data_IF_380224569754
#
_entry.id   IF_380224569754
#
_cell.length_a   1.000
_cell.length_b   1.000
_cell.length_c   1.000
_cell.angle_alpha   90.00
_cell.angle_beta   90.00
_cell.angle_gamma   90.00
#
_symmetry.space_group_name_H-M   'P 1'
#
loop_
_entity.id
_entity.type
_entity.pdbx_description
1 polymer ?
#
# COMPACT_ATOMS: atom_id res chain seq x y z
N UNK A 1 12.33 -18.49 -43.20
CA UNK A 1 11.69 -18.11 -44.16
C UNK A 1 10.07 -18.69 -43.89
N UNK A 2 9.35 -18.69 -42.78
CA UNK A 2 8.03 -18.56 -42.81
C UNK A 2 7.49 -18.06 -42.01
N UNK A 3 6.24 -16.90 -41.67
CA UNK A 3 6.15 -15.98 -40.91
C UNK A 3 6.14 -15.87 -39.87
N UNK A 4 6.70 -14.86 -38.85
CA UNK A 4 6.12 -14.95 -37.70
C UNK A 4 4.59 -13.43 -37.54
N UNK A 5 3.66 -14.04 -37.21
CA UNK A 5 1.96 -13.32 -36.84
C UNK A 5 2.44 -12.68 -35.48
N UNK A 6 2.19 -11.39 -35.31
CA UNK A 6 1.95 -11.07 -33.97
C UNK A 6 0.45 -10.28 -34.27
N UNK A 7 0.13 -10.87 -33.23
CA UNK A 7 -1.38 -11.20 -32.58
C UNK A 7 -1.68 -9.88 -31.69
N UNK A 8 -1.99 -8.81 -32.60
CA UNK A 8 -2.62 -7.53 -31.94
C UNK A 8 -4.24 -8.14 -31.78
N UNK A 9 -4.35 -7.60 -30.33
CA UNK A 9 -5.63 -7.62 -29.61
C UNK A 9 -5.87 -6.57 -28.63
N UNK A 10 -7.12 -5.59 -29.42
CA UNK A 10 -7.42 -4.70 -29.00
C UNK A 10 -8.96 -4.83 -28.71
N UNK A 11 -9.41 -4.07 -27.68
CA UNK A 11 -10.85 -3.93 -27.11
C UNK A 11 -10.96 -3.87 -25.52
N UNK A 12 -11.92 -2.90 -25.33
CA UNK A 12 -12.79 -1.70 -25.79
C UNK A 12 -12.74 -0.64 -24.76
N UNK A 13 -12.72 1.08 -24.98
CA UNK A 13 -13.24 1.68 -24.70
C UNK A 13 -14.84 1.89 -24.21
N UNK A 14 -15.11 2.26 -22.77
CA UNK A 14 -16.30 2.61 -22.79
C UNK A 14 -16.20 3.82 -22.25
N UNK A 15 -16.61 4.52 -22.54
CA UNK A 15 -17.21 5.95 -22.71
C UNK A 15 -18.43 6.29 -21.82
N UNK A 16 -18.42 7.45 -20.41
CA UNK A 16 -19.30 7.67 -20.28
C UNK A 16 -18.70 9.17 -19.96
N UNK A 17 -19.34 9.84 -20.72
CA UNK A 17 -18.45 11.18 -20.47
C UNK A 17 -19.79 12.35 -19.25
N UNK A 18 -18.83 13.23 -18.59
CA UNK A 18 -19.00 14.31 -17.80
C UNK A 18 -18.31 15.43 -18.09
N UNK A 19 -19.37 16.66 -18.44
CA UNK A 19 -18.73 17.89 -19.04
C UNK A 19 -17.45 18.46 -18.32
N UNK A 20 -16.11 18.67 -19.40
CA UNK A 20 -15.37 19.03 -19.03
C UNK A 20 -15.88 20.87 -18.99
N UNK A 21 -15.46 21.53 -17.52
CA UNK A 21 -16.13 23.27 -17.94
C UNK A 21 -14.99 23.97 -18.75
N UNK A 22 -15.05 24.73 -19.45
CA UNK A 22 -14.22 25.65 -19.89
C UNK A 22 -13.45 26.87 -19.09
N UNK A 23 -12.31 26.78 -19.49
CA UNK A 23 -11.53 27.42 -19.99
C UNK A 23 -11.14 28.78 -18.66
N UNK A 24 -9.86 28.95 -18.32
CA UNK A 24 -9.15 29.70 -17.35
C UNK A 24 -7.57 29.71 -18.25
N UNK A 25 -7.48 31.34 -18.05
CA UNK A 25 -6.24 31.61 -19.16
C UNK A 25 -5.10 31.04 -19.21
N UNK A 26 -3.88 30.72 -20.08
CA UNK A 26 -2.89 30.55 -20.03
C UNK A 26 -2.26 31.65 -19.41
N UNK A 27 -1.41 30.75 -18.62
CA UNK A 27 0.08 31.35 -18.44
C UNK A 27 0.81 30.52 -18.46
N UNK A 28 1.79 30.63 -19.69
CA UNK A 28 2.87 29.73 -20.18
C UNK A 28 3.89 29.87 -18.87
N UNK A 29 3.86 28.81 -17.80
CA UNK A 29 5.16 28.40 -17.01
C UNK A 29 5.61 27.05 -17.74
N UNK A 30 6.35 27.36 -18.48
CA UNK A 30 7.57 26.80 -19.26
C UNK A 30 7.84 25.37 -17.86
N UNK A 31 7.28 24.41 -17.59
CA UNK A 31 7.97 23.54 -16.21
C UNK A 31 9.32 22.78 -17.00
N UNK A 32 10.28 23.56 -17.11
CA UNK A 32 11.59 22.85 -17.28
C UNK A 32 11.36 21.29 -16.13
N UNK A 33 12.13 20.26 -16.54
CA UNK A 33 11.96 19.26 -15.56
C UNK A 33 13.56 19.58 -14.81
N UNK A 34 13.15 20.31 -13.85
CA UNK A 34 14.30 20.52 -12.87
C UNK A 34 14.73 19.11 -12.18
N UNK A 35 15.66 18.62 -12.96
CA UNK A 35 16.28 17.17 -11.88
C UNK A 35 16.94 18.17 -10.77
N UNK A 36 15.97 18.20 -9.44
CA UNK A 36 16.75 19.14 -8.26
C UNK A 36 17.24 17.50 -7.93
N UNK A 37 18.11 17.02 -7.76
CA UNK A 37 18.79 16.52 -6.33
C UNK A 37 18.03 16.70 -4.74
N UNK A 38 17.60 17.81 -5.08
CA UNK A 38 16.79 18.00 -3.53
C UNK A 38 15.45 17.73 -3.34
N UNK A 39 15.03 17.46 -4.36
CA UNK A 39 13.18 16.92 -3.99
C UNK A 39 12.91 15.76 -3.53
N UNK A 40 14.44 14.58 -2.86
CA UNK A 40 14.41 13.72 -2.28
C UNK A 40 15.27 13.71 -1.16
N UNK A 41 14.94 14.48 0.21
CA UNK A 41 16.08 14.19 0.42
C UNK A 41 16.55 13.19 1.38
N UNK A 42 16.02 11.81 1.74
CA UNK A 42 16.59 10.89 1.75
C UNK A 42 16.67 10.26 0.59
N UNK A 43 16.56 9.89 -0.70
CA UNK A 43 17.34 9.35 -2.00
C UNK A 43 16.31 8.12 -1.96
N UNK A 44 14.57 8.53 -1.02
CA UNK A 44 13.66 7.19 -1.76
C UNK A 44 12.03 7.98 -1.77
N UNK A 45 11.21 7.34 -2.60
CA UNK A 45 10.19 7.48 -2.97
C UNK A 45 9.06 7.15 -1.51
N UNK A 46 7.83 7.04 -1.16
CA UNK A 46 7.17 8.13 -1.66
C UNK A 46 7.52 9.40 -0.77
N UNK A 47 7.29 10.18 -1.09
CA UNK A 47 7.33 12.00 -1.15
C UNK A 47 6.12 12.94 -1.08
N UNK A 48 5.56 13.84 -0.31
CA UNK A 48 4.31 14.54 -0.32
C UNK A 48 5.04 16.00 -0.19
N UNK A 49 4.62 16.17 -1.05
CA UNK A 49 5.24 17.89 -0.85
C UNK A 49 4.04 19.08 -0.24
N UNK A 50 4.08 19.23 0.83
CA UNK A 50 3.39 20.18 1.66
C UNK A 50 3.58 21.58 2.01
N UNK A 51 3.12 22.73 1.35
CA UNK A 51 3.28 23.98 1.53
C UNK A 51 5.22 24.47 1.33
N UNK A 52 5.43 23.70 0.12
CA UNK A 52 7.23 23.79 -0.32
C UNK A 52 8.41 22.84 0.44
N UNK A 53 7.87 22.36 1.54
CA UNK A 53 8.49 21.36 2.29
C UNK A 53 8.39 19.83 2.13
N UNK A 54 8.86 18.89 1.44
CA UNK A 54 8.71 17.71 1.27
C UNK A 54 9.14 16.64 2.49
N UNK A 55 7.88 16.08 2.56
CA UNK A 55 7.75 15.15 3.55
C UNK A 55 8.13 13.84 2.74
N UNK A 56 8.75 12.78 4.19
CA UNK A 56 9.06 11.60 3.58
C UNK A 56 8.57 10.61 4.01
N UNK A 57 9.10 9.08 4.08
CA UNK A 57 8.55 7.57 4.49
C UNK A 57 6.57 7.64 4.61
N UNK A 58 6.41 6.71 3.97
CA UNK A 58 5.10 6.53 3.67
C UNK A 58 4.38 6.67 4.76
N UNK A 59 4.06 6.34 5.88
CA UNK A 59 3.88 5.88 7.09
C UNK A 59 4.03 7.06 7.88
N UNK A 60 5.06 7.87 7.46
CA UNK A 60 4.90 9.21 8.27
C UNK A 60 3.81 10.34 7.84
N UNK A 61 3.97 10.32 6.25
CA UNK A 61 2.91 10.69 5.31
C UNK A 61 1.50 10.61 5.75
N UNK A 62 1.80 9.12 5.87
CA UNK A 62 -0.11 7.98 6.40
C UNK A 62 -0.68 9.00 7.63
N UNK A 63 0.26 8.32 8.54
CA UNK A 63 -0.19 9.34 10.00
C UNK A 63 -0.40 11.02 9.73
N UNK A 64 0.46 12.26 9.63
CA UNK A 64 0.24 13.37 8.48
C UNK A 64 -1.22 13.67 8.26
N UNK A 65 -1.52 12.75 6.78
CA UNK A 65 -2.75 13.05 6.46
C UNK A 65 -4.18 12.16 7.41
N UNK A 66 -4.22 11.57 8.06
CA UNK A 66 -4.97 10.65 9.55
C UNK A 66 -5.06 11.80 10.64
N UNK A 67 -4.15 12.14 10.71
CA UNK A 67 -4.01 12.92 12.25
C UNK A 67 -5.45 13.94 13.30
N UNK A 68 -5.98 14.26 12.11
CA UNK A 68 -6.99 15.34 12.34
C UNK A 68 -8.77 14.26 11.79
N UNK A 69 -8.17 13.13 11.82
CA UNK A 69 -9.63 12.54 11.72
C UNK A 69 -10.06 11.43 11.72
N UNK A 70 -10.48 10.46 12.22
CA UNK A 70 -11.29 9.28 13.02
C UNK A 70 -10.48 8.10 12.48
N UNK A 71 -9.87 8.62 11.20
CA UNK A 71 -9.04 7.08 10.61
C UNK A 71 -7.76 6.59 11.65
N UNK A 72 -7.56 7.98 12.29
CA UNK A 72 -6.20 7.66 13.19
C UNK A 72 -6.51 7.33 14.50
N UNK A 73 -7.62 6.80 14.86
CA UNK A 73 -7.87 6.29 16.28
C UNK A 73 -8.67 7.55 17.18
N UNK A 74 -9.73 7.84 17.81
CA UNK A 74 -10.20 8.19 18.77
C UNK A 74 -9.83 9.33 19.59
N UNK A 75 -8.55 7.89 19.96
CA UNK A 75 -7.76 8.72 21.34
C UNK A 75 -6.43 8.12 21.27
N UNK A 76 -5.59 8.91 22.13
CA UNK A 76 -4.13 9.04 21.81
C UNK A 76 -4.02 7.02 21.92
N UNK A 77 -4.26 6.59 23.18
CA UNK A 77 -4.20 5.51 23.16
C UNK A 77 -4.57 4.04 21.65
N UNK A 78 -5.92 4.77 21.23
CA UNK A 78 -6.34 4.09 19.76
C UNK A 78 -4.87 4.48 18.53
N UNK A 79 -5.03 5.78 18.84
CA UNK A 79 -3.70 5.41 17.57
C UNK A 79 -2.41 5.00 18.14
N UNK A 80 -2.08 5.21 18.73
CA UNK A 80 -0.49 3.94 19.61
C UNK A 80 -1.28 2.78 18.95
N UNK A 81 -2.38 2.16 19.03
CA UNK A 81 -2.89 0.40 19.03
C UNK A 81 -3.00 0.73 17.39
N UNK A 82 -3.27 1.22 16.62
CA UNK A 82 -3.35 1.88 15.30
C UNK A 82 -1.65 1.93 14.33
N UNK A 83 -0.81 2.65 15.01
CA UNK A 83 0.63 2.70 14.51
C UNK A 83 1.11 1.36 14.95
N UNK A 84 1.14 0.53 15.65
CA UNK A 84 1.29 -0.88 16.37
C UNK A 84 0.89 -1.46 15.26
N UNK A 85 -0.15 -1.66 15.02
CA UNK A 85 -0.64 -2.67 13.56
C UNK A 85 -0.02 -2.36 12.66
N UNK A 86 0.06 -1.24 12.25
CA UNK A 86 0.75 -0.80 11.18
C UNK A 86 2.34 -1.04 11.09
N UNK A 87 3.03 -0.82 11.67
CA UNK A 87 4.28 -0.91 12.10
C UNK A 87 4.83 -2.45 12.37
N UNK A 88 4.03 -3.31 12.56
CA UNK A 88 3.97 -4.72 12.60
C UNK A 88 3.47 -5.20 11.43
N UNK A 89 2.77 -4.69 10.12
CA UNK A 89 2.59 -5.14 9.23
C UNK A 89 3.73 -4.63 8.28
N UNK A 90 4.16 -3.67 8.10
CA UNK A 90 5.36 -2.90 7.59
C UNK A 90 7.11 -3.48 7.90
N UNK A 91 7.00 -4.01 9.15
CA UNK A 91 8.23 -5.17 9.16
C UNK A 91 8.21 -6.55 8.74
N UNK A 92 7.08 -7.18 9.32
CA UNK A 92 6.79 -8.41 7.76
C UNK A 92 7.07 -8.06 6.02
N UNK A 93 6.14 -6.98 6.06
CA UNK A 93 6.51 -6.56 4.59
C UNK A 93 8.06 -6.32 4.23
N UNK A 94 8.80 -5.76 5.00
CA UNK A 94 10.50 -5.52 4.81
C UNK A 94 10.72 -6.30 4.51
N UNK A 95 10.63 -7.63 5.31
CA UNK A 95 11.09 -8.67 5.34
C UNK A 95 11.12 -9.22 3.59
N UNK A 96 10.72 -9.25 2.95
CA UNK A 96 10.61 -9.43 1.78
C UNK A 96 12.12 -8.57 0.67
N UNK A 97 12.43 -9.88 0.10
CA UNK A 97 13.85 -9.15 -1.10
C UNK A 97 13.28 -8.23 -2.28
N UNK A 98 12.02 -7.22 -1.86
CA UNK A 98 11.68 -6.65 -3.29
C UNK A 98 12.50 -6.52 -4.41
N UNK A 99 13.91 -5.78 -4.14
CA UNK A 99 14.74 -5.75 -4.84
C UNK A 99 15.83 -6.85 -5.40
N UNK A 100 15.94 -8.09 -5.08
CA UNK A 100 16.40 -9.25 -5.28
C UNK A 100 16.44 -9.18 -7.12
N UNK A 101 17.63 -9.38 -7.89
CA UNK A 101 17.82 -9.14 -8.91
C UNK A 101 17.71 -10.92 -9.28
N UNK A 102 17.77 -11.90 -8.40
CA UNK A 102 17.78 -13.54 -9.02
C UNK A 102 16.71 -14.13 -8.51
N UNK A 103 15.87 -13.87 -9.88
CA UNK A 103 14.51 -14.64 -9.55
C UNK A 103 14.16 -15.82 -8.95
N UNK A 104 15.31 -16.73 -8.68
CA UNK A 104 15.99 -18.05 -8.13
C UNK A 104 15.76 -17.79 -6.75
N UNK A 105 16.73 -16.80 -6.43
CA UNK A 105 16.65 -16.62 -5.05
C UNK A 105 15.73 -16.09 -4.66
N UNK A 106 14.78 -15.01 -4.90
CA UNK A 106 14.03 -14.34 -4.62
C UNK A 106 12.29 -14.89 -4.42
N UNK A 107 12.02 -15.59 -5.43
CA UNK A 107 11.14 -16.76 -5.20
C UNK A 107 11.28 -17.87 -4.25
N UNK A 108 12.39 -18.29 -3.67
CA UNK A 108 12.50 -19.24 -2.86
C UNK A 108 12.35 -18.26 -1.31
N UNK A 109 12.63 -17.39 -1.42
CA UNK A 109 12.80 -16.30 -0.11
C UNK A 109 11.33 -16.24 0.35
N UNK A 110 10.60 -15.44 -0.78
CA UNK A 110 8.78 -15.10 -1.15
C UNK A 110 8.35 -16.53 -0.32
N UNK A 111 8.60 -17.70 -0.79
CA UNK A 111 8.20 -19.27 -0.47
C UNK A 111 8.23 -19.75 0.77
N UNK A 112 8.97 -19.24 1.21
CA UNK A 112 9.90 -19.35 3.01
C UNK A 112 9.17 -18.33 3.41
N UNK A 113 9.29 -17.34 3.73
CA UNK A 113 8.39 -16.03 4.36
C UNK A 113 7.03 -16.42 4.45
N UNK A 114 6.33 -16.56 3.30
CA UNK A 114 5.01 -17.02 3.10
C UNK A 114 4.41 -18.18 3.27
N UNK A 115 4.61 -19.48 3.69
CA UNK A 115 5.07 -20.67 4.26
C UNK A 115 5.36 -21.04 5.60
N UNK A 116 6.51 -20.27 6.24
CA UNK A 116 6.91 -20.54 7.67
C UNK A 116 6.34 -18.95 8.31
N UNK A 117 6.16 -17.91 7.96
CA UNK A 117 6.44 -16.77 8.79
C UNK A 117 5.09 -16.58 9.04
N UNK A 118 4.48 -16.37 7.27
CA UNK A 118 3.35 -15.51 7.21
C UNK A 118 1.92 -15.77 7.98
N UNK A 119 2.06 -17.72 8.32
CA UNK A 119 0.90 -18.07 8.96
C UNK A 119 0.78 -17.30 10.62
N UNK A 120 2.09 -17.60 11.01
CA UNK A 120 2.53 -17.21 12.72
C UNK A 120 1.52 -15.63 12.89
N UNK A 121 2.09 -14.34 12.25
CA UNK A 121 1.91 -13.40 11.97
C UNK A 121 -0.03 -12.92 11.59
N UNK A 122 -0.40 -13.93 10.87
CA UNK A 122 -1.91 -14.19 10.85
C UNK A 122 -2.70 -14.55 11.62
N UNK A 123 -2.25 -15.39 12.34
CA UNK A 123 -2.79 -16.40 14.06
C UNK A 123 -2.92 -14.90 14.51
N UNK A 124 -1.55 -14.42 14.85
CA UNK A 124 -1.76 -13.21 15.85
C UNK A 124 -2.66 -12.23 15.36
N UNK A 125 -2.59 -11.46 14.58
CA UNK A 125 -3.89 -10.77 13.54
C UNK A 125 -4.82 -11.16 14.11
N UNK A 126 -5.37 -12.32 13.47
CA UNK A 126 -6.87 -12.79 13.60
C UNK A 126 -7.17 -12.89 15.18
N UNK A 127 -6.02 -13.21 15.99
CA UNK A 127 -6.12 -12.92 17.21
C UNK A 127 -6.35 -11.97 17.87
N UNK A 128 -5.79 -10.83 17.89
CA UNK A 128 -5.98 -9.42 18.00
C UNK A 128 -7.37 -8.81 17.63
N UNK A 129 -7.99 -9.25 16.64
CA UNK A 129 -9.21 -8.85 16.12
C UNK A 129 -10.00 -9.37 16.61
N UNK A 130 -9.83 -10.78 16.80
CA UNK A 130 -11.10 -11.84 17.60
C UNK A 130 -12.23 -10.88 17.19
N UNK A 131 -13.08 -10.65 17.59
CA UNK A 131 -15.08 -10.90 17.34
C UNK A 131 -14.65 -9.12 16.96
N UNK A 132 -14.29 -8.39 16.80
CA UNK A 132 -14.20 -6.43 16.25
C UNK A 132 -14.73 -6.71 15.00
N UNK A 133 -15.27 -5.82 14.64
CA UNK A 133 -15.45 -5.46 13.28
C UNK A 133 -13.88 -4.72 12.59
N UNK A 134 -13.17 -4.02 12.81
CA UNK A 134 -12.31 -3.53 12.83
C UNK A 134 -11.10 -3.67 13.80
N UNK A 135 -10.20 -3.54 13.15
CA UNK A 135 -9.00 -3.61 14.52
C UNK A 135 -9.02 -3.21 15.32
N UNK A 136 -9.16 -1.39 15.06
CA UNK A 136 -9.01 -0.92 16.66
C UNK A 136 -10.48 -0.02 16.93
N UNK A 137 -11.21 0.35 18.15
CA UNK A 137 -12.28 1.24 18.16
C UNK A 137 -14.06 0.08 17.74
N UNK A 138 -14.33 1.43 16.86
CA UNK A 138 -15.83 0.90 16.76
C UNK A 138 -15.44 1.38 15.35
N UNK A 139 -14.88 1.71 14.65
CA UNK A 139 -14.81 2.37 13.23
C UNK A 139 -13.98 2.25 12.27
N UNK A 140 -13.35 2.40 11.15
CA UNK A 140 -12.10 1.91 10.48
C UNK A 140 -11.38 3.09 10.56
N UNK A 141 -10.25 2.45 10.71
CA UNK A 141 -8.73 3.38 11.01
C UNK A 141 -8.13 3.00 9.65
N UNK A 142 -6.64 3.82 9.61
CA UNK A 142 -5.81 3.64 8.29
C UNK A 142 -4.86 2.31 8.82
N UNK A 143 -5.03 1.47 10.03
CA UNK A 143 -4.76 0.17 9.81
C UNK A 143 -5.09 -0.87 9.25
N UNK A 144 -6.66 -0.76 9.31
CA UNK A 144 -7.18 -1.48 8.40
C UNK A 144 -6.62 -1.37 6.66
N UNK A 145 -6.90 -0.34 6.27
CA UNK A 145 -6.56 0.10 4.97
C UNK A 145 -4.94 -0.62 4.62
N UNK A 146 -3.86 -0.72 5.40
CA UNK A 146 -2.76 -0.89 5.35
C UNK A 146 -3.09 -2.72 5.46
N UNK A 147 -3.53 -3.27 6.26
CA UNK A 147 -3.79 -4.19 6.14
C UNK A 147 -4.89 -5.01 4.77
N UNK A 148 -5.39 -4.05 4.42
CA UNK A 148 -6.14 -4.67 2.62
C UNK A 148 -4.70 -4.28 1.77
N UNK A 149 -4.11 -3.49 1.44
CA UNK A 149 -3.22 -3.45 0.50
C UNK A 149 -2.00 -4.17 0.64
N UNK A 150 -1.49 -4.60 2.23
CA UNK A 150 -0.43 -5.63 2.26
C UNK A 150 -1.11 -7.04 2.03
N UNK A 151 -2.01 -7.53 2.51
CA UNK A 151 -3.05 -8.51 2.01
C UNK A 151 -3.32 -9.17 0.59
N UNK A 152 -4.09 -8.00 -0.60
CA UNK A 152 -4.20 -7.49 -2.00
C UNK A 152 -2.69 -8.36 -2.30
N UNK A 153 -1.56 -7.80 -1.93
CA UNK A 153 -0.23 -7.75 -2.51
C UNK A 153 0.46 -9.29 -2.28
N UNK A 154 -0.02 -10.07 -0.76
CA UNK A 154 0.25 -11.29 -0.53
C UNK A 154 -0.34 -12.24 -1.19
N UNK A 155 -1.66 -11.91 -1.33
CA UNK A 155 -2.42 -12.75 -2.10
C UNK A 155 -2.38 -12.85 -3.58
N UNK A 156 -1.42 -11.92 -3.90
CA UNK A 156 -0.89 -12.16 -5.56
C UNK A 156 0.63 -13.56 -5.30
N UNK A 157 0.95 -13.67 -4.47
CA UNK A 157 1.94 -14.24 -4.46
C UNK A 157 1.92 -15.79 -3.82
N UNK A 158 1.02 -15.32 -2.67
CA UNK A 158 0.02 -17.04 -2.14
C UNK A 158 -1.59 -16.39 -1.85
N UNK A 159 -2.33 -17.17 -3.18
CA UNK A 159 -3.74 -17.06 -3.54
C UNK A 159 -4.79 -17.38 -2.30
N UNK A 160 -4.37 -18.60 -1.45
CA UNK A 160 -4.67 -19.64 -0.20
C UNK A 160 -3.87 -19.06 0.67
N UNK A 161 -3.83 -17.86 1.17
CA UNK A 161 -2.63 -17.16 2.10
C UNK A 161 -3.63 -17.20 3.39
N UNK A 162 -5.20 -16.70 3.13
CA UNK A 162 -6.23 -16.49 3.83
C UNK A 162 -6.63 -17.63 3.94
N UNK A 163 -6.73 -18.97 3.74
CA UNK A 163 -8.25 -19.69 3.40
C UNK A 163 -8.50 -20.24 5.04
N UNK A 164 -7.74 -20.01 5.74
CA UNK A 164 -7.67 -20.29 7.60
C UNK A 164 -8.20 -19.20 8.10
N UNK A 165 -8.21 -18.09 7.83
CA UNK A 165 -8.54 -17.17 8.85
C UNK A 165 -9.49 -15.91 8.33
N UNK A 166 -10.93 -16.46 8.11
CA UNK A 166 -11.85 -16.13 7.38
C UNK A 166 -12.02 -14.80 7.44
N UNK A 167 -11.73 -14.49 8.96
CA UNK A 167 -12.27 -12.93 9.81
C UNK A 167 -11.22 -11.94 9.44
N UNK A 168 -10.12 -12.25 8.65
CA UNK A 168 -9.36 -11.25 7.80
C UNK A 168 -9.13 -11.50 6.49
N UNK A 169 -10.24 -12.35 6.02
CA UNK A 169 -10.91 -11.59 4.83
C UNK A 169 -11.93 -10.87 4.55
N UNK A 170 -12.96 -10.47 5.54
CA UNK A 170 -14.09 -9.80 5.92
C UNK A 170 -13.48 -8.55 6.47
N UNK A 171 -12.36 -7.90 6.72
CA UNK A 171 -11.74 -6.94 7.00
C UNK A 171 -11.68 -6.11 5.84
#
# INVERSE_FOLDING_TARGET
MQPNIPIVGNYPKLGSTFPVAESLPSHKKTHSIVKSSNALPFGKIPILEVDGLNLHQSLAIARYLTRNTDLAGKTDLEQCQVDAIVDTLDDFMSCFPWAEKKQDVKDQMFKELLTCDAPHLLQDLDTYLGEKEWFIGNSVTWADFYWEICSTTLLVFKPDLLDIHPRLVTL
#
